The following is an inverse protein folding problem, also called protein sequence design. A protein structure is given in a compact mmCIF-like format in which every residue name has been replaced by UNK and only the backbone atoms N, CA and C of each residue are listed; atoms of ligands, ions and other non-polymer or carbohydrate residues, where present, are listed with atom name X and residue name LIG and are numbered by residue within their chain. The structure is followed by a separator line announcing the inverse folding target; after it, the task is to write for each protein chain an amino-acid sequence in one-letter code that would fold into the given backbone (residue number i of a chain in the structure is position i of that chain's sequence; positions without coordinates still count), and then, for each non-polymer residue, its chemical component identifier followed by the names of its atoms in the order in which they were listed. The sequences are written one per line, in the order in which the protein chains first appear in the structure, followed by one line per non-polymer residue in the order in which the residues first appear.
data_IF_429835719655
#
_entry.id   IF_429835719655
#
_cell.length_a   1.000
_cell.length_b   1.000
_cell.length_c   1.000
_cell.angle_alpha   90.00
_cell.angle_beta   90.00
_cell.angle_gamma   90.00
#
_symmetry.space_group_name_H-M   'P 1'
#
loop_
_entity.id
_entity.type
_entity.pdbx_description
1 polymer ?
#
# COMPACT_ATOMS: atom_id res chain seq x y z
N UNK A 1 -5.66 -17.90 -8.90
CA UNK A 1 -5.87 -16.90 -8.22
C UNK A 1 -5.12 -16.56 -6.89
N UNK A 2 -4.55 -15.16 -6.84
CA UNK A 2 -4.03 -15.27 -5.85
C UNK A 2 -5.19 -14.71 -4.30
N UNK A 3 -4.12 -15.33 -3.05
CA UNK A 3 -4.81 -15.72 -2.26
C UNK A 3 -4.35 -14.53 -1.37
N UNK A 4 -5.01 -13.73 -0.05
CA UNK A 4 -4.80 -12.87 0.84
C UNK A 4 -3.40 -13.04 1.27
N UNK A 5 -3.08 -14.71 2.00
CA UNK A 5 -1.97 -14.91 2.41
C UNK A 5 -0.54 -14.78 1.28
N UNK A 6 -1.05 -14.63 0.05
CA UNK A 6 0.15 -14.34 -1.58
C UNK A 6 0.86 -13.30 -1.37
N UNK A 7 0.01 -12.19 -0.70
CA UNK A 7 -0.01 -10.59 -0.01
C UNK A 7 0.88 -10.07 1.11
N UNK A 8 2.24 -10.67 1.19
CA UNK A 8 2.87 -10.56 1.93
C UNK A 8 4.24 -9.18 2.26
N UNK A 9 4.32 -9.15 1.33
CA UNK A 9 4.89 -8.19 0.48
C UNK A 9 4.66 -6.27 0.97
N UNK A 10 4.82 -6.02 2.15
CA UNK A 10 4.26 -4.80 2.51
C UNK A 10 5.01 -4.08 2.71
N UNK A 11 4.76 -2.38 2.55
CA UNK A 11 5.35 -1.59 2.55
C UNK A 11 4.11 -0.38 3.62
N UNK A 12 4.97 0.48 4.53
CA UNK A 12 3.81 1.30 5.20
C UNK A 12 4.44 2.78 5.56
N UNK A 13 3.18 3.81 5.01
CA UNK A 13 3.24 4.95 4.10
C UNK A 13 3.16 6.08 5.39
N UNK A 14 3.43 7.21 6.04
CA UNK A 14 2.89 8.11 6.69
C UNK A 14 2.44 9.57 5.49
N UNK A 15 1.56 9.74 5.72
CA UNK A 15 0.96 10.94 4.85
C UNK A 15 0.06 11.91 5.61
N UNK A 16 0.17 12.69 6.01
CA UNK A 16 -0.79 13.83 6.74
C UNK A 16 -1.84 13.67 5.37
N UNK A 17 -2.22 13.67 4.51
CA UNK A 17 -2.91 14.49 3.17
C UNK A 17 -3.66 13.09 2.79
N UNK A 18 -5.01 13.20 3.04
CA UNK A 18 -6.05 11.68 2.69
C UNK A 18 -6.39 12.10 0.70
N UNK A 19 -5.82 13.24 0.20
CA UNK A 19 -5.85 13.12 -0.85
C UNK A 19 -4.65 12.51 -1.53
N UNK A 20 -3.64 12.43 -1.00
CA UNK A 20 -2.19 11.61 -1.18
C UNK A 20 -2.38 9.84 -1.04
N UNK A 21 -3.11 9.66 0.38
CA UNK A 21 -3.82 8.35 0.55
C UNK A 21 -4.97 7.61 -0.93
N UNK A 22 -5.35 8.78 -1.22
CA UNK A 22 -6.03 8.62 -2.69
C UNK A 22 -5.55 7.92 -3.43
N UNK A 23 -4.39 8.94 -3.89
CA UNK A 23 -3.20 8.59 -5.11
C UNK A 23 -2.55 7.29 -4.91
N UNK A 24 -2.07 7.37 -3.40
CA UNK A 24 -1.58 5.91 -2.96
C UNK A 24 -2.20 4.53 -3.20
N UNK A 25 -3.37 4.63 -3.18
CA UNK A 25 -4.81 3.33 -3.48
C UNK A 25 -4.63 2.99 -4.82
N UNK A 26 -4.70 4.19 -5.49
CA UNK A 26 -4.72 4.20 -7.00
C UNK A 26 -3.20 3.49 -7.52
N UNK A 27 -2.07 4.09 -7.30
CA UNK A 27 -0.46 3.39 -7.53
C UNK A 27 -0.58 2.36 -6.89
N UNK A 28 -1.04 2.06 -5.72
CA UNK A 28 -0.88 0.47 -5.51
C UNK A 28 -1.72 -0.43 -6.57
N UNK A 29 -2.69 -0.65 -6.47
CA UNK A 29 -3.52 -0.96 -7.53
C UNK A 29 -3.03 -0.94 -9.01
N UNK A 30 -2.52 0.05 -9.46
CA UNK A 30 -1.67 -0.13 -10.98
C UNK A 30 -0.32 -1.09 -10.90
N UNK A 31 0.30 -0.93 -9.53
CA UNK A 31 1.53 -1.25 -9.31
C UNK A 31 1.64 -3.04 -9.25
N UNK A 32 0.38 -3.79 -8.92
CA UNK A 32 -0.18 -4.91 -8.50
C UNK A 32 -0.98 -5.50 -9.75
N UNK A 33 0.23 -5.87 -10.99
CA UNK A 33 -0.20 -6.32 -12.03
C UNK A 33 -0.77 -7.20 -12.37
N UNK A 34 -1.08 -8.72 -11.81
CA UNK A 34 -1.81 -9.95 -11.83
C UNK A 34 -2.67 -10.18 -10.73
N UNK A 35 -3.40 -10.70 -10.61
CA UNK A 35 -4.32 -11.39 -8.85
C UNK A 35 -5.20 -10.47 -8.85
N UNK A 36 -5.61 -10.22 -7.62
CA UNK A 36 -6.77 -9.36 -7.11
C UNK A 36 -6.09 -7.53 -6.46
N UNK A 37 -6.33 -7.06 -8.01
CA UNK A 37 -5.47 -5.74 -7.36
C UNK A 37 -6.59 -4.78 -6.27
N UNK A 38 -7.27 -5.18 -5.65
CA UNK A 38 -8.29 -4.70 -4.37
C UNK A 38 -7.45 -4.89 -3.16
N UNK A 39 -6.47 -6.46 -3.05
CA UNK A 39 -6.10 -6.73 -1.86
C UNK A 39 -4.55 -5.57 -1.22
N UNK A 40 -4.03 -5.03 -2.41
CA UNK A 40 -3.05 -4.17 -1.69
C UNK A 40 -3.00 -2.78 -0.84
N UNK A 41 -4.75 -2.29 -1.34
CA UNK A 41 -5.00 -1.61 -0.37
C UNK A 41 -6.23 -1.46 0.34
N UNK A 42 -6.58 -3.11 0.90
CA UNK A 42 -7.07 -3.50 2.17
C UNK A 42 -6.39 -2.93 3.64
N UNK A 43 -7.88 -2.45 3.68
CA UNK A 43 -7.19 -1.51 5.02
C UNK A 43 -7.19 -0.81 5.10
N UNK A 44 -7.10 0.19 4.09
CA UNK A 44 -6.81 1.93 4.27
C UNK A 44 -7.66 2.69 3.80
N UNK A 45 -8.97 2.28 4.31
CA UNK A 45 -10.19 3.26 4.38
C UNK A 45 -9.96 4.66 5.48
N UNK A 46 -10.70 5.85 4.86
CA UNK A 46 -10.55 6.77 5.48
C UNK A 46 -10.25 6.82 7.03
N UNK A 47 -11.68 6.35 7.48
CA UNK A 47 -11.34 5.13 9.10
C UNK A 47 -10.55 5.13 9.83
N UNK A 48 -10.13 4.03 9.01
CA UNK A 48 -8.32 3.22 9.38
C UNK A 48 -7.06 4.05 9.14
N UNK A 49 -7.26 4.89 8.35
CA UNK A 49 -6.18 6.00 8.39
C UNK A 49 -5.87 7.35 9.31
N UNK A 50 -7.11 7.49 10.20
CA UNK A 50 -7.43 8.65 11.28
C UNK A 50 -6.69 7.36 12.65
N UNK A 51 -7.87 6.46 12.58
CA UNK A 51 -7.21 5.20 13.73
C UNK A 51 -5.47 4.54 13.44
N UNK A 52 -5.25 4.74 12.41
CA UNK A 52 -3.73 4.32 12.47
C UNK A 52 -2.83 5.60 12.60
N UNK A 53 -3.21 6.61 12.88
CA UNK A 53 -2.50 8.01 12.97
C UNK A 53 -1.57 8.38 11.72
N UNK A 54 -2.45 8.01 10.65
CA UNK A 54 -2.22 8.90 9.48
C UNK A 54 -1.20 7.41 8.48
N UNK A 55 -1.23 6.71 9.12
CA UNK A 55 -0.66 5.37 8.34
C UNK A 55 -0.85 4.30 7.62
N UNK A 56 -0.62 3.63 6.67
CA UNK A 56 -1.32 2.72 5.49
C UNK A 56 -0.69 2.25 5.27
N UNK A 57 -0.46 0.65 5.39
CA UNK A 57 0.01 -0.28 5.06
C UNK A 57 -0.28 -1.07 3.47
N UNK A 58 0.24 -0.75 2.13
CA UNK A 58 0.19 -1.39 1.37
C UNK A 58 0.60 -2.73 1.37
N UNK A 59 -0.29 -4.27 0.49
CA UNK A 59 0.26 -5.43 0.86
C UNK A 59 0.56 -6.03 -1.02
N UNK A 60 1.74 -6.40 -1.26
CA UNK A 60 2.19 -7.29 -2.72
C UNK A 60 1.88 -8.17 -2.87
N UNK A 61 1.98 -8.48 -3.96
CA UNK A 61 2.13 -10.39 -4.00
C UNK A 61 3.52 -11.06 -3.93
N UNK A 62 4.55 -9.86 -4.85
CA UNK A 62 5.87 -9.88 -4.87
C UNK A 62 6.45 -8.60 -4.77
N UNK A 63 7.49 -8.84 -4.65
CA UNK A 63 8.68 -8.14 -3.93
C UNK A 63 8.71 -6.54 -4.65
N UNK A 64 8.23 -7.02 -6.43
CA UNK A 64 8.35 -6.48 -7.55
C UNK A 64 7.45 -5.31 -7.79
N UNK A 65 6.33 -6.25 -6.66
CA UNK A 65 5.23 -5.19 -7.13
C UNK A 65 5.57 -4.03 -6.76
N UNK A 66 5.75 -4.61 -5.04
CA UNK A 66 6.24 -2.99 -3.60
C UNK A 66 7.42 -2.20 -4.72
N UNK A 67 8.46 -2.68 -5.29
CA UNK A 67 9.25 -1.95 -5.53
C UNK A 67 8.98 -0.88 -6.77
N UNK A 68 8.06 -1.73 -7.42
CA UNK A 68 7.29 -0.87 -8.36
C UNK A 68 6.09 0.54 -8.00
N UNK A 69 5.55 -0.29 -6.90
CA UNK A 69 4.54 0.70 -6.43
C UNK A 69 5.71 2.27 -6.24
N UNK A 70 7.10 1.87 -5.45
CA UNK A 70 7.63 2.94 -4.58
C UNK A 70 8.40 3.59 -5.74
N UNK A 71 8.93 3.35 -6.73
CA UNK A 71 9.12 3.74 -8.17
C UNK A 71 8.45 4.86 -8.42
N UNK A 72 6.68 4.28 -8.53
CA UNK A 72 5.80 5.22 -9.33
C UNK A 72 5.79 6.30 -7.78
N UNK A 73 5.68 6.45 -7.12
CA UNK A 73 5.56 7.65 -5.78
C UNK A 73 6.99 7.99 -6.16
N UNK A 74 7.63 8.02 -6.27
CA UNK A 74 9.27 8.98 -6.45
C UNK A 74 9.13 9.54 -7.66
N UNK A 75 8.21 9.23 -8.73
CA UNK A 75 7.95 9.63 -10.35
C UNK A 75 6.97 10.52 -10.00
N UNK A 76 5.73 10.54 -9.33
CA UNK A 76 4.60 11.07 -10.01
C UNK A 76 4.18 11.98 -8.21
N UNK A 77 5.07 11.62 -7.42
CA UNK A 77 4.24 12.62 -6.06
C UNK A 77 5.80 13.49 -4.99
N UNK A 78 5.42 14.78 -5.33
CA UNK A 78 6.55 15.09 -4.14
C UNK A 78 7.09 14.58 -2.97
N UNK A 79 8.27 14.12 -2.61
CA UNK A 79 8.79 13.83 -1.32
C UNK A 79 8.81 13.74 -0.32
N UNK A 80 8.52 15.32 0.01
CA UNK A 80 7.81 16.01 1.52
C UNK A 80 5.99 15.33 1.53
N UNK A 81 5.59 14.86 0.73
CA UNK A 81 4.02 14.61 1.00
C UNK A 81 3.79 13.08 1.82
N UNK A 82 4.95 12.30 1.65
CA UNK A 82 4.65 11.11 2.18
C UNK A 82 6.17 10.16 2.38
N UNK A 83 5.92 9.47 3.59
CA UNK A 83 7.32 8.58 3.62
C UNK A 83 7.49 7.24 4.23
N UNK A 84 7.91 6.60 3.55
CA UNK A 84 7.97 5.21 3.77
C UNK A 84 8.58 5.24 5.68
N UNK A 85 7.65 4.65 6.21
CA UNK A 85 7.91 4.16 7.63
C UNK A 85 8.81 2.76 8.47
N UNK A 86 7.91 1.44 7.19
CA UNK A 86 8.40 0.41 7.87
C UNK A 86 8.12 -0.33 6.02
N UNK A 87 8.98 -1.37 6.33
CA UNK A 87 8.81 -2.19 5.02
C UNK A 87 8.79 -3.62 5.50
N UNK A 88 7.98 -4.72 4.73
CA UNK A 88 8.41 -6.39 5.41
C UNK A 88 7.40 -7.35 4.76
N UNK A 89 8.73 -8.38 4.50
CA UNK A 89 8.18 -9.21 3.44
C UNK A 89 7.37 -10.62 3.86
N UNK A 90 7.33 -10.43 4.95
CA UNK A 90 6.24 -11.56 5.91
C UNK A 90 5.11 -10.95 6.80
N UNK A 91 4.79 -9.89 6.57
CA UNK A 91 3.22 -9.07 6.79
C UNK A 91 1.94 -9.90 5.95
N UNK A 92 1.58 -10.94 5.85
CA UNK A 92 0.22 -11.05 4.99
C UNK A 92 -0.76 -10.23 5.40
N UNK A 93 -1.31 -9.97 4.12
CA UNK A 93 -2.64 -9.43 4.41
C UNK A 93 -3.96 -10.57 4.89
N UNK A 94 -4.41 -9.92 6.16
CA UNK A 94 -5.61 -10.44 7.10
C UNK A 94 -6.79 -10.12 6.16
N UNK A 95 -7.77 -10.91 6.14
CA UNK A 95 -9.24 -10.90 6.10
C UNK A 95 -9.84 -9.43 6.81
N UNK A 96 -10.35 -8.78 5.60
CA UNK A 96 -11.04 -7.46 6.93
C UNK A 96 -12.42 -8.81 7.57
N UNK A 97 -12.69 -8.15 8.97
CA UNK A 97 -13.66 -9.40 9.74
C UNK A 97 -14.62 -8.07 9.61
#
# INVERSE_FOLDING_TARGET
MTTHADHKYSVTIHTDDLAVVNCLRALSKYSQRTGNNNIPWGGTKDKNWERDRHHVTFRFSTPEYREGFIAELNRLLPAELWQEVNRSDADPATLAK
#
